data_IF_638654915660
#
_entry.id   IF_638654915660
#
_cell.length_a   1.000
_cell.length_b   1.000
_cell.length_c   1.000
_cell.angle_alpha   90.00
_cell.angle_beta   90.00
_cell.angle_gamma   90.00
#
_symmetry.space_group_name_H-M   'P 1'
#
loop_
_entity.id
_entity.type
_entity.pdbx_description
1 polymer ?
#
# COMPACT_ATOMS: atom_id res chain seq x y z
N UNK A 1 8.58 32.78 -87.67
CA UNK A 1 8.68 32.10 -86.27
C UNK A 1 7.63 33.00 -85.05
N UNK A 2 6.86 32.10 -84.61
CA UNK A 2 6.66 32.19 -83.44
C UNK A 2 5.83 30.83 -82.41
N UNK A 3 6.64 30.00 -81.74
CA UNK A 3 6.56 29.10 -81.40
C UNK A 3 7.66 29.28 -79.53
N UNK A 4 7.65 30.25 -78.95
CA UNK A 4 8.60 30.14 -77.82
C UNK A 4 7.79 30.48 -76.35
N UNK A 5 6.74 31.01 -76.37
CA UNK A 5 6.09 31.33 -75.43
C UNK A 5 5.21 30.64 -74.36
N UNK A 6 5.11 29.11 -74.90
CA UNK A 6 3.88 28.25 -74.43
C UNK A 6 4.97 27.80 -72.91
N UNK A 7 6.15 27.18 -72.68
CA UNK A 7 7.12 26.55 -71.87
C UNK A 7 7.79 27.38 -70.94
N UNK A 8 7.32 28.37 -70.53
CA UNK A 8 7.82 29.03 -69.43
C UNK A 8 6.67 28.95 -67.99
N UNK A 9 5.29 28.78 -68.23
CA UNK A 9 4.09 29.11 -67.30
C UNK A 9 4.35 27.76 -66.38
N UNK A 10 4.84 26.47 -66.91
CA UNK A 10 4.88 25.29 -65.94
C UNK A 10 6.01 25.19 -64.90
N UNK A 11 7.26 25.78 -64.85
CA UNK A 11 8.45 25.41 -64.22
C UNK A 11 8.12 26.49 -62.32
N UNK A 12 6.72 27.33 -62.55
CA UNK A 12 6.74 28.33 -61.39
C UNK A 12 5.72 27.71 -60.87
N UNK A 13 4.87 26.91 -60.97
CA UNK A 13 3.75 25.71 -60.43
C UNK A 13 4.15 24.74 -59.35
N UNK A 14 4.92 24.39 -59.16
CA UNK A 14 6.05 23.15 -58.26
C UNK A 14 6.44 24.05 -56.88
N UNK A 15 6.07 25.17 -56.66
CA UNK A 15 7.13 25.95 -55.74
C UNK A 15 6.05 26.40 -54.82
N UNK A 16 5.06 26.43 -54.66
CA UNK A 16 4.00 26.96 -54.09
C UNK A 16 3.45 25.59 -52.61
N UNK A 17 3.59 24.57 -52.94
CA UNK A 17 2.91 23.16 -52.31
C UNK A 17 3.70 22.25 -51.50
N UNK A 18 5.05 23.02 -51.20
CA UNK A 18 6.25 22.55 -50.40
C UNK A 18 5.86 23.34 -48.90
N UNK A 19 5.80 24.81 -48.70
CA UNK A 19 5.71 25.33 -47.38
C UNK A 19 4.40 24.46 -46.70
N UNK A 20 3.16 24.13 -47.33
CA UNK A 20 2.38 23.56 -46.36
C UNK A 20 2.16 22.20 -45.88
N UNK A 21 3.69 21.52 -46.57
CA UNK A 21 4.02 19.67 -46.39
C UNK A 21 5.08 19.94 -45.34
N UNK A 22 6.07 21.24 -45.68
CA UNK A 22 7.19 21.58 -44.14
C UNK A 22 6.16 22.24 -43.25
N UNK A 23 4.90 22.68 -43.02
CA UNK A 23 4.50 23.22 -41.67
C UNK A 23 3.49 22.21 -40.78
N UNK A 24 3.15 21.28 -41.84
CA UNK A 24 2.61 19.53 -41.51
C UNK A 24 3.78 18.67 -40.31
N UNK A 25 4.93 18.87 -40.94
CA UNK A 25 5.93 17.92 -40.96
C UNK A 25 6.50 18.77 -39.45
N UNK A 26 6.46 20.07 -39.51
CA UNK A 26 6.95 20.78 -37.72
C UNK A 26 5.88 20.64 -37.55
N UNK A 27 4.69 20.36 -36.97
CA UNK A 27 3.68 20.18 -36.44
C UNK A 27 3.40 18.96 -35.94
N UNK A 28 3.85 18.06 -37.01
CA UNK A 28 4.37 16.45 -36.28
C UNK A 28 5.38 15.99 -35.89
N UNK A 29 6.82 16.84 -36.04
CA UNK A 29 7.38 16.61 -35.03
C UNK A 29 7.75 17.25 -33.50
N UNK A 30 6.65 18.43 -33.31
CA UNK A 30 6.06 19.35 -32.20
C UNK A 30 5.49 18.19 -31.13
N UNK A 31 4.41 17.60 -32.05
CA UNK A 31 3.47 16.50 -31.33
C UNK A 31 4.23 15.07 -31.01
N UNK A 32 5.19 14.98 -31.41
CA UNK A 32 6.44 13.87 -30.93
C UNK A 32 6.75 14.08 -30.03
N UNK A 33 7.45 15.40 -30.10
CA UNK A 33 8.01 15.97 -29.06
C UNK A 33 7.44 15.98 -27.49
N UNK A 34 6.27 16.66 -28.03
CA UNK A 34 5.33 16.72 -26.51
C UNK A 34 4.86 15.32 -25.93
N UNK A 35 4.27 14.47 -27.22
CA UNK A 35 4.40 12.65 -26.34
C UNK A 35 5.70 12.17 -25.80
N UNK A 36 6.71 12.12 -26.25
CA UNK A 36 7.93 11.85 -25.66
C UNK A 36 7.73 12.58 -24.25
N UNK A 37 7.73 13.99 -24.26
CA UNK A 37 8.04 14.31 -22.69
C UNK A 37 7.08 14.04 -21.81
N UNK A 38 5.79 13.95 -22.78
CA UNK A 38 4.48 13.25 -21.42
C UNK A 38 4.92 11.64 -21.19
N UNK A 39 5.34 11.54 -21.94
CA UNK A 39 6.06 9.47 -22.15
C UNK A 39 6.70 9.36 -20.89
N UNK A 40 8.19 10.54 -20.85
CA UNK A 40 8.80 10.48 -19.67
C UNK A 40 8.68 11.38 -18.40
N UNK A 41 7.37 12.18 -18.62
CA UNK A 41 7.16 12.68 -17.31
C UNK A 41 5.82 11.66 -16.43
N UNK A 42 5.12 10.43 -17.18
CA UNK A 42 4.23 9.23 -16.65
C UNK A 42 5.08 8.37 -16.66
N UNK A 43 6.33 8.36 -17.18
CA UNK A 43 6.74 6.42 -17.01
C UNK A 43 8.43 7.11 -15.65
N UNK A 44 8.51 8.14 -15.46
CA UNK A 44 9.29 8.53 -14.63
C UNK A 44 8.92 7.67 -13.53
N UNK A 45 10.12 7.36 -12.89
CA UNK A 45 9.60 6.39 -10.93
C UNK A 45 9.45 7.85 -10.14
N UNK A 46 9.26 9.00 -10.45
CA UNK A 46 8.83 10.46 -9.70
C UNK A 46 7.39 10.96 -10.19
N UNK A 47 6.84 10.24 -10.97
CA UNK A 47 5.36 10.79 -11.12
C UNK A 47 5.21 11.03 -9.89
N UNK A 48 3.50 12.17 -10.32
CA UNK A 48 3.05 12.50 -9.42
C UNK A 48 2.65 11.54 -8.14
N UNK A 49 2.34 10.21 -8.80
CA UNK A 49 1.33 8.79 -8.21
C UNK A 49 2.58 8.14 -7.15
N UNK A 50 3.42 8.84 -7.88
CA UNK A 50 4.71 8.68 -6.00
C UNK A 50 4.74 9.43 -5.22
N UNK A 51 4.37 10.60 -5.44
CA UNK A 51 4.06 11.49 -3.95
C UNK A 51 2.98 10.96 -2.93
N UNK A 52 2.37 10.66 -3.97
CA UNK A 52 0.75 10.54 -3.51
C UNK A 52 1.23 9.16 -2.92
N UNK A 53 1.25 8.23 -3.49
CA UNK A 53 1.88 6.84 -2.52
C UNK A 53 2.66 7.17 -1.39
N UNK A 54 3.65 7.55 -1.21
CA UNK A 54 4.87 7.89 0.07
C UNK A 54 4.43 8.66 0.69
N UNK A 55 3.41 9.63 0.89
CA UNK A 55 2.46 10.54 1.68
C UNK A 55 1.94 9.09 2.43
N UNK A 56 1.03 8.68 1.83
CA UNK A 56 0.35 7.41 2.02
C UNK A 56 1.08 5.96 3.19
N UNK A 57 2.08 5.76 2.53
CA UNK A 57 3.49 5.25 3.44
C UNK A 57 3.78 5.56 4.51
N UNK A 58 3.94 7.19 4.39
CA UNK A 58 4.56 7.90 5.53
C UNK A 58 3.29 7.82 6.44
N UNK A 59 2.64 7.96 6.63
CA UNK A 59 1.43 8.29 7.35
C UNK A 59 1.24 6.76 8.12
N UNK A 60 1.36 5.81 7.15
CA UNK A 60 0.81 4.46 7.69
C UNK A 60 1.90 3.84 8.44
N UNK A 61 3.49 4.03 8.18
CA UNK A 61 4.38 3.94 9.32
C UNK A 61 4.22 4.45 10.53
N UNK A 62 3.99 5.79 10.17
CA UNK A 62 3.98 6.62 11.56
C UNK A 62 2.38 6.18 12.86
N UNK A 63 1.48 5.60 12.22
CA UNK A 63 0.72 5.28 13.10
C UNK A 63 1.14 3.59 13.54
N UNK A 64 1.90 2.64 12.54
CA UNK A 64 2.62 1.99 13.30
C UNK A 64 3.81 2.04 14.36
N UNK A 65 4.11 2.94 14.10
CA UNK A 65 5.31 3.56 15.73
C UNK A 65 4.41 3.95 16.27
N UNK A 66 3.47 5.14 16.42
CA UNK A 66 2.73 5.10 17.94
C UNK A 66 1.36 4.10 18.12
N UNK A 67 1.14 2.99 17.91
CA UNK A 67 0.98 1.36 18.08
C UNK A 67 2.17 0.53 18.89
N UNK A 68 2.51 0.58 18.06
CA UNK A 68 4.03 -0.16 18.97
C UNK A 68 4.52 0.34 19.78
N UNK A 69 4.45 2.17 19.90
CA UNK A 69 4.95 2.89 21.26
C UNK A 69 4.06 2.28 22.45
N UNK A 70 2.96 2.22 21.95
CA UNK A 70 1.91 2.48 22.85
C UNK A 70 1.85 1.00 23.50
N UNK A 71 1.93 0.19 23.13
CA UNK A 71 1.61 -1.77 22.95
C UNK A 71 3.17 -1.42 24.25
N UNK A 72 4.52 -1.40 23.60
CA UNK A 72 5.53 -1.48 24.22
C UNK A 72 5.44 -0.60 25.79
N UNK A 73 5.04 0.55 25.74
CA UNK A 73 4.40 0.88 27.43
C UNK A 73 3.54 0.34 28.22
N UNK A 74 2.40 -0.34 27.22
CA UNK A 74 1.87 -1.04 28.46
C UNK A 74 2.47 -2.20 28.60
N UNK A 75 3.41 -2.62 27.58
CA UNK A 75 3.97 -4.49 28.12
C UNK A 75 4.91 -3.82 29.29
N UNK A 76 5.66 -2.69 28.93
CA UNK A 76 6.28 -2.41 30.32
C UNK A 76 5.93 -2.21 31.67
N UNK A 77 4.68 -1.98 31.24
CA UNK A 77 3.60 -1.15 32.44
C UNK A 77 3.67 -2.44 33.56
N UNK A 78 2.90 -3.50 32.46
CA UNK A 78 2.77 -4.84 32.76
C UNK A 78 4.40 -5.98 33.58
N UNK A 79 4.98 -5.47 32.66
CA UNK A 79 6.44 -6.12 33.30
C UNK A 79 6.80 -5.85 34.88
N UNK A 80 6.36 -4.42 34.75
CA UNK A 80 6.84 -3.85 36.18
C UNK A 80 6.01 -3.70 37.35
N UNK A 81 4.56 -4.07 37.12
CA UNK A 81 3.49 -4.76 38.04
C UNK A 81 4.00 -6.47 38.53
N UNK A 82 4.12 -7.16 37.58
CA UNK A 82 4.73 -8.48 37.37
C UNK A 82 6.47 -8.39 38.33
N UNK A 83 6.70 -7.36 38.39
CA UNK A 83 8.26 -7.60 38.99
C UNK A 83 7.90 -6.60 40.64
N UNK A 84 6.99 -6.50 40.73
CA UNK A 84 6.96 -5.76 41.64
C UNK A 84 6.19 -5.97 42.35
N UNK A 85 4.72 -6.38 42.33
CA UNK A 85 3.17 -6.42 42.95
C UNK A 85 3.57 -8.48 42.93
N UNK A 86 3.97 -8.77 44.27
CA UNK A 86 3.51 -10.06 43.79
C UNK A 86 1.93 -10.64 44.56
N UNK A 87 1.41 -10.08 44.21
CA UNK A 87 -0.78 -10.00 44.59
C UNK A 87 -1.04 -9.84 42.97
N UNK A 88 -0.16 -9.08 42.17
CA UNK A 88 -0.44 -9.34 41.27
C UNK A 88 -0.51 -10.71 40.35
N UNK A 89 0.54 -11.18 40.58
CA UNK A 89 1.61 -12.28 39.71
C UNK A 89 0.38 -13.65 40.68
N UNK A 90 -0.21 -13.99 41.43
CA UNK A 90 -0.68 -14.67 42.04
C UNK A 90 -1.81 -14.57 41.54
N UNK A 91 -2.96 -13.33 41.48
CA UNK A 91 -4.10 -13.28 40.75
C UNK A 91 -3.99 -13.63 39.41
N UNK A 92 -2.71 -13.56 38.87
CA UNK A 92 -2.62 -14.26 36.89
C UNK A 92 -2.30 -15.57 36.92
N UNK A 93 -1.31 -16.08 38.00
CA UNK A 93 -1.26 -17.00 38.63
C UNK A 93 -2.49 -18.43 38.35
N UNK A 94 -3.49 -17.78 39.47
CA UNK A 94 -4.81 -18.30 39.63
C UNK A 94 -5.99 -18.11 38.28
N UNK A 95 -5.99 -16.98 37.28
CA UNK A 95 -7.44 -16.81 36.97
C UNK A 95 -6.67 -17.38 35.29
N UNK A 96 -5.10 -16.60 34.88
CA UNK A 96 -5.03 -17.28 33.77
C UNK A 96 -4.26 -18.33 33.74
N UNK A 97 -3.48 -18.96 34.49
CA UNK A 97 -2.61 -20.22 34.37
C UNK A 97 -3.63 -21.53 35.20
N UNK A 98 -4.68 -20.91 35.58
CA UNK A 98 -5.06 -22.07 36.43
C UNK A 98 -4.12 -23.03 37.93
N UNK A 99 -3.23 -22.34 38.03
CA UNK A 99 -1.57 -22.53 38.68
C UNK A 99 -2.35 -22.38 40.34
N UNK A 100 -1.82 -23.33 41.32
CA UNK A 100 -1.64 -23.58 42.62
C UNK A 100 -1.06 -23.48 43.35
N UNK A 101 -0.56 -23.38 44.77
CA UNK A 101 0.70 -23.47 45.71
C UNK A 101 0.74 -24.89 45.93
N UNK A 102 2.51 -25.45 45.47
CA UNK A 102 2.68 -26.95 46.16
C UNK A 102 2.15 -27.38 47.34
N UNK A 103 0.86 -28.33 46.87
CA UNK A 103 0.17 -28.89 48.38
C UNK A 103 -1.27 -28.54 48.31
N UNK A 104 -2.14 -27.45 47.00
CA UNK A 104 -3.21 -27.06 46.57
C UNK A 104 -4.02 -28.16 45.99
N UNK A 105 -5.31 -28.21 46.03
CA UNK A 105 -5.79 -28.75 45.15
C UNK A 105 -7.02 -27.44 44.39
N UNK A 106 -7.42 -27.67 42.79
CA UNK A 106 -7.89 -27.03 42.52
C UNK A 106 -9.21 -27.68 42.35
N UNK A 107 -10.56 -26.88 42.93
CA UNK A 107 -11.53 -27.31 42.69
C UNK A 107 -12.62 -26.95 41.47
N UNK A 108 -12.69 -26.94 39.98
CA UNK A 108 -12.73 -27.01 39.35
C UNK A 108 -14.13 -27.18 39.13
N UNK A 109 -15.24 -26.07 39.60
CA UNK A 109 -16.65 -26.73 39.33
C UNK A 109 -16.99 -26.95 38.04
N UNK A 110 -17.18 -28.45 37.48
CA UNK A 110 -17.26 -28.82 36.59
C UNK A 110 -19.07 -28.57 36.31
N UNK A 111 -19.62 -28.03 35.24
CA UNK A 111 -21.47 -27.56 35.47
C UNK A 111 -21.64 -29.39 35.60
N UNK A 112 -22.68 -29.78 35.70
CA UNK A 112 -22.87 -31.33 36.16
C UNK A 112 -23.67 -31.36 34.57
N UNK A 113 -22.42 -32.55 34.02
CA UNK A 113 -23.16 -33.16 32.62
C UNK A 113 -24.06 -33.91 33.42
N UNK A 114 -25.08 -33.91 33.19
CA UNK A 114 -26.24 -35.01 33.36
C UNK A 114 -26.17 -36.49 32.89
N UNK A 115 -25.44 -37.25 34.09
CA UNK A 115 -24.61 -38.41 33.46
C UNK A 115 -26.40 -39.19 33.26
N UNK A 116 -26.77 -39.36 32.20
CA UNK A 116 -28.06 -40.61 31.80
C UNK A 116 -27.42 -41.78 31.46
N UNK A 117 -27.33 -42.37 32.43
CA UNK A 117 -27.08 -44.15 32.48
C UNK A 117 -27.59 -44.66 31.36
N UNK A 118 -26.75 -45.01 30.25
CA UNK A 118 -27.60 -45.82 29.24
C UNK A 118 -27.69 -46.98 29.51
N UNK A 119 -28.47 -47.36 30.04
CA UNK A 119 -29.21 -48.83 30.31
C UNK A 119 -28.68 -49.84 28.32
N UNK A 120 -28.27 -50.40 28.55
CA UNK A 120 -27.31 -51.63 27.74
C UNK A 120 -28.05 -52.55 28.48
N UNK A 121 -29.11 -52.87 28.69
CA UNK A 121 -29.70 -54.65 28.75
C UNK A 121 -29.69 -55.10 27.10
N UNK A 122 -28.89 -56.19 27.38
CA UNK A 122 -28.88 -56.82 26.08
C UNK A 122 -27.86 -58.25 27.16
#
# INVERSE_FOLDING_TARGET
MHRAHSRQKAIRKTYQSSYLVLLRLKHLLWLAILAIVVYYFFLSDSGVLTLLRLKKTKNNLQEQVRILQRQQTELQATIDKLKNDPDYIEKLARERLKLTKKGETIYLMLPQQHFQPQDSSK
#
